data_IF_596478609647
#
_entry.id   IF_596478609647
#
_cell.length_a   1.000
_cell.length_b   1.000
_cell.length_c   1.000
_cell.angle_alpha   90.00
_cell.angle_beta   90.00
_cell.angle_gamma   90.00
#
_symmetry.space_group_name_H-M   'P 1'
#
loop_
_entity.id
_entity.type
_entity.pdbx_description
1 polymer ?
#
# COMPACT_ATOMS: atom_id res chain seq x y z
N UNK A 1 -7.39 1.29 -33.20
CA UNK A 1 -6.90 0.71 -32.02
C UNK A 1 -5.53 1.49 -32.10
N UNK A 2 -5.06 1.70 -31.14
CA UNK A 2 -3.79 2.34 -30.86
C UNK A 2 -2.92 1.56 -30.07
N UNK A 3 -1.82 1.92 -30.62
CA UNK A 3 -0.01 1.61 -30.74
C UNK A 3 0.49 1.54 -28.69
N UNK A 4 -0.75 2.33 -28.18
CA UNK A 4 0.31 2.09 -26.21
C UNK A 4 0.05 1.00 -26.04
N UNK A 5 -0.26 -0.67 -26.51
CA UNK A 5 -0.14 -1.73 -25.07
C UNK A 5 1.14 -2.28 -25.91
N UNK A 6 1.82 -2.33 -26.79
CA UNK A 6 3.22 -2.52 -26.86
C UNK A 6 4.38 -2.08 -26.16
N UNK A 7 4.10 -1.13 -25.43
CA UNK A 7 5.06 -0.70 -24.91
C UNK A 7 5.91 -1.08 -23.58
N UNK A 8 4.68 -1.30 -23.33
CA UNK A 8 5.19 -2.62 -21.92
C UNK A 8 5.98 -3.96 -21.88
N UNK A 9 5.68 -4.48 -23.07
CA UNK A 9 6.23 -5.89 -23.49
C UNK A 9 7.62 -6.20 -23.76
N UNK A 10 8.05 -4.93 -24.16
CA UNK A 10 9.34 -4.97 -24.69
C UNK A 10 10.97 -4.38 -24.44
N UNK A 11 10.42 -3.71 -23.02
CA UNK A 11 11.45 -2.72 -22.19
C UNK A 11 12.01 -3.72 -21.39
N UNK A 12 11.49 -4.81 -20.18
CA UNK A 12 12.25 -5.08 -19.31
C UNK A 12 13.13 -6.22 -19.40
N UNK A 13 13.68 -7.06 -20.79
CA UNK A 13 14.68 -7.78 -20.99
C UNK A 13 15.83 -7.31 -21.35
N UNK A 14 16.34 -5.73 -21.44
CA UNK A 14 17.14 -5.75 -21.72
C UNK A 14 18.50 -4.70 -20.01
N UNK A 15 17.73 -4.94 -19.05
CA UNK A 15 18.18 -4.33 -17.85
C UNK A 15 19.22 -4.90 -17.28
N UNK A 16 18.21 -6.67 -17.38
CA UNK A 16 18.71 -7.55 -15.97
C UNK A 16 20.20 -8.61 -16.79
N UNK A 17 20.79 -8.32 -17.88
CA UNK A 17 22.24 -8.81 -18.19
C UNK A 17 23.33 -8.46 -17.94
N UNK A 18 23.67 -7.41 -16.55
CA UNK A 18 24.51 -6.49 -16.38
C UNK A 18 24.99 -6.66 -14.93
N UNK A 19 24.03 -6.76 -14.16
CA UNK A 19 23.83 -7.23 -12.70
C UNK A 19 23.80 -8.40 -12.28
N UNK A 20 24.34 -9.85 -11.62
CA UNK A 20 24.55 -10.45 -10.90
C UNK A 20 25.41 -10.95 -10.27
N UNK A 21 25.70 -10.57 -8.86
CA UNK A 21 26.50 -10.60 -8.29
C UNK A 21 25.31 -11.44 -6.74
N UNK A 22 25.30 -12.28 -6.51
CA UNK A 22 25.29 -13.38 -5.10
C UNK A 22 24.61 -12.70 -3.67
N UNK A 23 23.56 -12.92 -3.57
CA UNK A 23 23.25 -13.20 -1.86
C UNK A 23 22.74 -14.34 -1.66
N UNK A 24 22.51 -15.56 -0.87
CA UNK A 24 21.99 -16.35 -0.59
C UNK A 24 21.26 -16.67 0.84
N UNK A 25 20.33 -17.45 0.48
CA UNK A 25 19.05 -17.79 1.86
C UNK A 25 19.46 -16.84 3.21
N UNK A 26 18.06 -16.87 3.88
CA UNK A 26 18.08 -16.99 5.31
C UNK A 26 16.68 -17.72 5.11
N UNK A 27 16.11 -18.67 5.81
CA UNK A 27 14.69 -19.14 5.71
C UNK A 27 14.31 -19.12 7.28
N UNK A 28 13.06 -18.08 8.15
CA UNK A 28 12.64 -17.92 9.23
C UNK A 28 10.90 -18.08 9.25
N UNK A 29 11.00 -19.36 9.37
CA UNK A 29 8.74 -19.00 9.78
C UNK A 29 8.81 -18.12 10.61
N UNK A 30 7.68 -17.39 10.39
CA UNK A 30 6.79 -17.01 10.97
C UNK A 30 5.68 -17.14 12.15
N UNK A 31 5.93 -17.16 13.46
CA UNK A 31 5.45 -17.97 14.43
C UNK A 31 3.64 -17.15 14.19
N UNK A 32 2.35 -17.57 14.46
CA UNK A 32 1.53 -16.93 14.98
C UNK A 32 0.84 -16.09 16.18
N UNK A 33 0.83 -14.38 16.26
CA UNK A 33 0.69 -14.28 17.76
C UNK A 33 -1.18 -15.07 18.04
N UNK A 34 -0.80 -14.91 19.33
CA UNK A 34 -1.91 -15.37 20.23
C UNK A 34 -3.14 -14.50 20.24
N UNK A 35 -4.21 -14.49 20.66
CA UNK A 35 -5.19 -13.78 20.85
C UNK A 35 -5.09 -12.24 21.17
N UNK A 36 -5.05 -11.15 20.72
CA UNK A 36 -5.19 -9.90 20.76
C UNK A 36 -6.19 -9.00 20.87
N UNK A 37 -6.48 -7.80 21.81
CA UNK A 37 -7.75 -6.67 21.92
C UNK A 37 -8.19 -6.36 20.73
N UNK A 38 -8.86 -5.99 20.41
CA UNK A 38 -9.46 -4.93 19.19
C UNK A 38 -8.50 -3.75 19.01
N UNK A 39 -7.82 -3.16 18.77
CA UNK A 39 -7.18 -1.62 18.89
C UNK A 39 -7.69 -1.05 18.47
N UNK A 40 -8.72 0.43 19.43
CA UNK A 40 -9.28 1.23 18.18
C UNK A 40 -11.13 1.47 18.11
N UNK A 41 -11.41 2.11 18.18
CA UNK A 41 -12.98 1.91 17.67
C UNK A 41 -13.50 1.49 16.54
N UNK A 42 -12.62 1.15 15.23
CA UNK A 42 -13.34 0.59 14.07
C UNK A 42 -13.23 -1.17 14.60
N UNK A 43 -11.87 -1.41 15.22
CA UNK A 43 -11.34 -2.80 15.56
C UNK A 43 -12.19 -3.55 16.38
N UNK A 44 -12.42 -2.25 17.40
CA UNK A 44 -13.76 -3.22 18.31
C UNK A 44 -15.22 -3.24 18.07
N UNK A 45 -15.66 -2.78 17.10
CA UNK A 45 -17.16 -2.32 16.81
C UNK A 45 -17.05 -3.69 15.69
N UNK A 46 -15.95 -3.79 14.56
CA UNK A 46 -15.48 -4.91 14.24
C UNK A 46 -16.08 -6.89 14.54
N UNK A 47 -15.15 -6.39 16.09
CA UNK A 47 -15.35 -7.42 16.39
C UNK A 47 -16.68 -7.79 16.97
N UNK A 48 -17.46 -6.86 18.18
CA UNK A 48 -18.26 -6.90 19.10
C UNK A 48 -19.78 -6.41 18.70
N UNK A 49 -19.51 -5.42 17.29
CA UNK A 49 -21.24 -4.60 17.00
C UNK A 49 -20.84 -3.44 17.70
N UNK A 50 -22.32 -2.80 17.12
CA UNK A 50 -22.68 -1.33 17.52
C UNK A 50 -21.80 -1.12 18.50
N UNK A 51 -20.52 0.37 18.48
CA UNK A 51 -19.69 1.07 19.20
C UNK A 51 -19.73 2.48 18.97
N UNK A 52 -19.53 3.22 19.60
CA UNK A 52 -19.47 4.78 19.03
C UNK A 52 -19.06 5.36 17.76
N UNK A 53 -19.45 6.16 17.13
CA UNK A 53 -18.88 6.53 16.02
C UNK A 53 -17.03 6.80 15.34
N UNK A 54 -16.85 5.94 14.58
CA UNK A 54 -15.99 6.27 13.84
C UNK A 54 -15.58 6.57 12.73
N UNK A 55 -14.08 7.75 12.71
CA UNK A 55 -13.52 8.00 11.81
C UNK A 55 -12.83 7.59 11.13
N UNK A 56 -12.84 7.14 9.68
CA UNK A 56 -11.89 6.24 8.77
C UNK A 56 -11.20 7.12 7.80
N UNK A 57 -10.28 7.50 7.58
CA UNK A 57 -9.68 7.93 6.55
C UNK A 57 -8.38 7.41 5.31
N UNK A 58 -8.96 7.10 4.29
CA UNK A 58 -7.96 7.18 3.41
C UNK A 58 -7.28 7.96 2.67
N UNK A 59 -5.83 7.65 2.58
CA UNK A 59 -4.58 8.52 1.97
C UNK A 59 -3.86 7.70 0.78
N UNK A 60 -3.65 8.24 -0.04
CA UNK A 60 -2.26 7.41 -0.70
C UNK A 60 -2.98 7.28 -2.53
N UNK A 61 -2.85 6.25 -2.71
CA UNK A 61 -2.47 6.06 -4.47
C UNK A 61 -3.77 5.06 -5.20
N UNK A 62 -3.90 4.68 -6.06
CA UNK A 62 -4.42 3.95 -6.93
C UNK A 62 -5.41 2.71 -6.19
N UNK A 63 -4.08 2.15 -5.14
CA UNK A 63 -4.85 0.77 -4.26
C UNK A 63 -6.22 0.90 -3.54
N UNK A 64 -5.68 2.47 -2.68
CA UNK A 64 -6.69 3.01 -1.69
C UNK A 64 -7.93 3.68 -2.82
N UNK A 65 -8.02 4.24 -3.96
CA UNK A 65 -8.96 4.62 -4.71
C UNK A 65 -9.63 3.56 -5.18
N UNK A 66 -9.28 1.98 -5.46
CA UNK A 66 -9.92 1.40 -5.95
C UNK A 66 -9.96 0.99 -7.49
N UNK A 67 -8.82 1.38 -8.16
CA UNK A 67 -8.53 1.18 -9.47
C UNK A 67 -8.76 -0.43 -9.74
N UNK A 68 -9.51 -0.97 -10.70
CA UNK A 68 -9.29 -2.15 -11.24
C UNK A 68 -10.43 -2.81 -10.57
N UNK A 69 -11.08 -2.17 -9.76
CA UNK A 69 -12.08 -3.22 -8.59
C UNK A 69 -13.13 -2.80 -9.81
N UNK A 70 -13.76 -3.96 -10.88
CA UNK A 70 -14.68 -4.55 -11.15
C UNK A 70 -16.22 -4.22 -11.11
N UNK A 71 -15.98 -4.16 -9.93
CA UNK A 71 -17.75 -4.19 -9.31
C UNK A 71 -17.34 -2.48 -8.30
N UNK A 72 -16.84 -1.63 -8.58
CA UNK A 72 -16.73 -0.22 -8.59
C UNK A 72 -17.04 -0.07 -7.20
N UNK A 73 -16.54 -1.29 -6.17
CA UNK A 73 -16.59 -1.34 -4.92
C UNK A 73 -15.27 -0.42 -3.94
N UNK A 74 -14.86 0.61 -4.79
CA UNK A 74 -13.72 1.14 -4.07
C UNK A 74 -12.65 0.36 -3.41
N UNK A 75 -11.93 -0.18 -3.78
CA UNK A 75 -11.27 -1.47 -3.60
C UNK A 75 -11.07 -2.13 -2.23
N UNK A 76 -9.99 -2.09 -1.64
CA UNK A 76 -10.06 -2.68 -0.24
C UNK A 76 -10.87 -2.07 0.83
N UNK A 77 -10.57 0.11 0.74
CA UNK A 77 -11.37 0.49 1.32
C UNK A 77 -12.46 0.76 1.87
N UNK A 78 -13.18 0.62 0.45
CA UNK A 78 -14.66 0.81 0.40
C UNK A 78 -15.30 -0.77 1.12
N UNK A 79 -14.60 -1.88 0.34
CA UNK A 79 -14.46 -3.17 0.81
C UNK A 79 -14.93 -3.31 2.91
N UNK A 80 -14.09 -2.58 3.18
CA UNK A 80 -13.58 -2.83 4.47
C UNK A 80 -14.71 -1.84 5.18
N UNK A 81 -14.99 -0.88 4.90
CA UNK A 81 -16.04 0.12 5.31
C UNK A 81 -17.74 -0.36 5.14
N UNK A 82 -18.17 -1.14 4.06
CA UNK A 82 -18.77 -2.06 3.74
C UNK A 82 -19.20 -3.26 5.00
N UNK A 83 -17.90 -3.93 5.00
CA UNK A 83 -18.28 -4.79 5.98
C UNK A 83 -18.31 -4.15 7.39
N UNK A 84 -17.81 -2.87 7.89
CA UNK A 84 -18.24 -2.38 9.24
C UNK A 84 -20.04 -1.97 9.15
N UNK A 85 -20.62 -1.60 7.53
CA UNK A 85 -22.06 -1.36 7.86
C UNK A 85 -22.23 -2.51 8.17
N UNK A 86 -22.37 -4.02 7.62
CA UNK A 86 -22.60 -5.02 7.76
C UNK A 86 -22.89 -5.39 8.88
N UNK A 87 -21.45 -5.09 9.80
CA UNK A 87 -22.06 -5.30 11.15
C UNK A 87 -22.38 -4.52 12.15
N UNK A 88 -23.51 -3.67 11.47
CA UNK A 88 -23.72 -2.89 12.09
C UNK A 88 -22.65 -1.37 12.93
N UNK A 89 -21.86 -1.08 12.34
CA UNK A 89 -20.85 -0.35 13.07
C UNK A 89 -21.08 1.25 12.61
N UNK A 90 -21.57 1.91 13.59
CA UNK A 90 -21.13 3.41 13.05
C UNK A 90 -20.11 3.79 12.73
N UNK A 91 -20.00 4.49 11.64
CA UNK A 91 -18.77 5.37 10.80
C UNK A 91 -18.82 6.33 10.46
N UNK A 92 -17.97 7.48 10.04
CA UNK A 92 -17.80 7.96 9.08
C UNK A 92 -16.42 7.58 8.15
N UNK A 93 -16.53 7.32 6.94
CA UNK A 93 -15.53 6.78 5.89
C UNK A 93 -15.05 8.44 5.28
N UNK A 94 -14.01 9.11 4.58
CA UNK A 94 -13.54 9.95 3.47
C UNK A 94 -12.21 9.40 2.76
N UNK A 95 -12.17 9.32 1.51
CA UNK A 95 -10.71 8.94 1.08
C UNK A 95 -10.54 10.16 0.16
N UNK A 96 -9.38 9.96 0.85
CA UNK A 96 -7.95 11.28 -0.33
C UNK A 96 -7.77 10.64 -1.25
N UNK A 97 -7.66 9.61 -1.37
CA UNK A 97 -6.47 8.77 -2.21
C UNK A 97 -6.83 9.47 -3.50
N UNK A 98 -5.89 9.02 -4.33
CA UNK A 98 -5.60 10.10 -5.95
C UNK A 98 -4.86 8.79 -6.88
N UNK A 99 -5.10 8.53 -8.23
CA UNK A 99 -4.91 7.83 -9.21
C UNK A 99 -3.29 8.48 -9.72
N UNK A 100 -2.08 7.77 -9.05
CA UNK A 100 -0.83 7.75 -9.49
C UNK A 100 -0.25 8.73 -8.66
N UNK A 101 -0.51 8.98 -7.32
CA UNK A 101 0.48 10.11 -6.39
C UNK A 101 1.88 8.90 -5.62
N UNK A 102 2.55 9.63 -5.91
CA UNK A 102 3.68 9.60 -5.09
C UNK A 102 3.78 10.14 -4.01
N UNK A 103 4.72 9.80 -3.05
CA UNK A 103 4.93 10.20 -1.81
C UNK A 103 5.48 11.81 -1.65
N UNK A 104 5.31 12.36 -2.70
CA UNK A 104 5.61 14.20 -3.01
C UNK A 104 4.36 14.31 -2.85
N UNK A 105 3.75 13.83 -4.03
CA UNK A 105 2.06 14.12 -4.39
C UNK A 105 1.23 14.13 -3.00
N UNK A 106 1.65 13.30 -2.37
CA UNK A 106 0.52 12.66 -0.73
C UNK A 106 1.43 13.95 0.40
N UNK A 107 3.00 14.15 0.00
CA UNK A 107 3.41 15.57 1.15
C UNK A 107 2.63 16.66 0.80
N UNK A 108 2.37 17.34 -0.92
CA UNK A 108 1.47 18.21 -0.47
C UNK A 108 -0.02 17.97 -0.77
N UNK A 109 -0.74 17.09 -0.91
CA UNK A 109 -1.76 17.05 -0.17
C UNK A 109 -2.09 17.31 1.34
N UNK A 110 -1.53 16.50 1.77
CA UNK A 110 -1.08 16.81 3.30
C UNK A 110 -1.22 18.32 4.10
N UNK A 111 -0.33 19.77 3.04
CA UNK A 111 -0.99 20.89 3.47
C UNK A 111 -2.46 21.36 3.30
N UNK A 112 -3.23 20.61 2.51
CA UNK A 112 -4.50 21.35 2.00
C UNK A 112 -5.29 21.37 3.51
N UNK A 113 -6.25 22.05 4.01
CA UNK A 113 -6.84 22.18 5.18
C UNK A 113 -7.73 21.13 5.71
N UNK A 114 -8.32 21.05 4.35
CA UNK A 114 -9.42 20.03 4.63
C UNK A 114 -9.30 18.54 4.61
N UNK A 115 -8.01 18.41 4.30
CA UNK A 115 -7.00 16.77 4.18
C UNK A 115 -6.99 16.98 5.81
N UNK A 116 -6.25 17.94 6.55
CA UNK A 116 -5.88 18.03 7.96
C UNK A 116 -6.89 18.02 8.90
N UNK A 117 -8.06 18.96 8.87
CA UNK A 117 -9.22 18.44 9.56
C UNK A 117 -9.58 17.03 9.29
N UNK A 118 -9.46 16.52 8.42
CA UNK A 118 -9.97 15.20 8.43
C UNK A 118 -9.47 13.93 9.41
N UNK A 119 -7.63 14.44 9.29
CA UNK A 119 -6.87 13.74 9.94
C UNK A 119 -6.97 13.81 11.10
N UNK A 120 -7.00 15.22 11.65
CA UNK A 120 -7.37 15.67 13.37
C UNK A 120 -8.45 14.79 13.85
N UNK A 121 -9.51 14.87 12.81
CA UNK A 121 -10.54 13.63 13.88
C UNK A 121 -10.11 12.64 13.47
N UNK A 122 -9.31 11.79 13.03
CA UNK A 122 -9.58 10.23 12.18
C UNK A 122 -9.28 9.31 13.74
N UNK A 123 -10.36 8.05 13.82
CA UNK A 123 -9.84 7.19 14.55
C UNK A 123 -9.05 6.25 13.93
N UNK A 124 -9.42 6.22 12.61
CA UNK A 124 -8.56 5.38 11.62
C UNK A 124 -7.62 5.57 10.52
N UNK A 125 -6.79 5.52 9.86
CA UNK A 125 -6.23 6.22 8.83
C UNK A 125 -5.47 4.58 8.11
N UNK A 126 -5.91 4.83 7.03
CA UNK A 126 -5.46 3.99 6.10
C UNK A 126 -4.69 3.84 4.63
N UNK A 127 -4.11 3.62 4.53
CA UNK A 127 -2.51 4.63 3.41
C UNK A 127 -2.15 3.37 2.58
N UNK A 128 -1.88 3.27 1.39
CA UNK A 128 -1.34 2.65 0.57
C UNK A 128 -0.28 4.11 -0.88
N UNK A 129 1.05 4.49 -0.23
CA UNK A 129 2.14 5.15 -1.24
C UNK A 129 3.10 3.86 -1.23
N UNK A 130 3.63 4.48 -2.81
CA UNK A 130 5.62 4.47 -2.89
C UNK A 130 5.69 3.58 -4.30
N UNK A 131 4.04 2.81 -4.52
CA UNK A 131 4.58 2.12 -5.85
C UNK A 131 4.89 3.21 -6.95
N UNK A 132 4.23 4.39 -7.41
CA UNK A 132 4.62 5.29 -8.21
C UNK A 132 6.21 5.54 -8.29
N UNK A 133 6.36 6.02 -7.07
CA UNK A 133 7.52 6.66 -7.00
C UNK A 133 9.06 5.62 -7.39
N UNK A 134 8.56 4.25 -7.17
CA UNK A 134 9.26 2.80 -7.56
C UNK A 134 9.33 2.95 -9.25
N UNK A 135 7.66 3.22 -10.17
CA UNK A 135 7.91 3.02 -11.05
C UNK A 135 8.36 4.03 -12.06
N UNK A 136 7.94 5.30 -11.13
CA UNK A 136 8.88 6.80 -12.10
C UNK A 136 10.55 6.42 -12.00
N UNK A 137 11.19 6.05 -11.18
CA UNK A 137 12.26 5.24 -10.65
C UNK A 137 12.69 4.68 -11.98
N UNK A 138 12.03 3.77 -12.49
CA UNK A 138 12.21 2.41 -13.34
C UNK A 138 12.54 3.08 -14.42
N UNK A 139 11.30 4.00 -14.92
CA UNK A 139 11.35 4.53 -16.15
C UNK A 139 12.38 5.24 -16.34
N UNK A 140 13.11 6.27 -15.60
CA UNK A 140 14.16 7.06 -15.86
C UNK A 140 15.32 6.42 -15.85
N UNK A 141 15.48 5.19 -15.40
CA UNK A 141 16.55 4.44 -15.32
C UNK A 141 16.45 3.75 -16.80
N UNK A 142 15.82 3.35 -16.74
CA UNK A 142 15.92 2.47 -18.30
C UNK A 142 15.98 3.96 -19.82
N UNK A 143 15.09 4.73 -19.32
CA UNK A 143 15.92 6.04 -20.42
C UNK A 143 16.69 6.73 -20.07
N UNK A 144 17.23 6.50 -19.01
CA UNK A 144 18.49 7.03 -18.99
C UNK A 144 20.36 6.40 -18.85
N UNK A 145 19.92 5.25 -18.53
CA UNK A 145 21.09 4.18 -18.16
C UNK A 145 21.69 4.56 -17.29
N UNK A 146 20.91 4.96 -16.31
CA UNK A 146 22.09 5.49 -14.98
C UNK A 146 21.36 4.92 -13.68
N UNK A 147 22.13 3.73 -13.63
CA UNK A 147 21.86 3.11 -12.23
C UNK A 147 22.27 3.86 -11.17
N UNK A 148 22.87 4.81 -10.95
CA UNK A 148 23.41 5.52 -9.82
C UNK A 148 22.12 6.54 -8.96
N UNK A 149 20.91 6.19 -10.00
CA UNK A 149 19.48 7.27 -9.98
C UNK A 149 19.39 6.34 -8.59
N UNK A 150 19.28 4.89 -8.67
CA UNK A 150 18.63 3.99 -7.92
C UNK A 150 18.87 4.29 -5.99
N UNK A 151 19.74 4.71 -5.83
CA UNK A 151 20.40 5.07 -4.67
C UNK A 151 19.79 6.06 -4.14
N UNK A 152 20.02 7.36 -5.27
CA UNK A 152 19.49 8.51 -4.88
C UNK A 152 17.99 8.84 -4.42
N UNK A 153 16.82 8.00 -5.20
CA UNK A 153 15.91 7.84 -5.51
C UNK A 153 15.36 6.75 -4.09
N UNK A 154 15.79 6.08 -3.89
CA UNK A 154 15.54 5.26 -2.58
C UNK A 154 15.88 6.42 -0.99
N UNK A 155 16.97 6.90 -1.20
CA UNK A 155 16.98 7.98 0.62
C UNK A 155 15.85 9.13 -0.13
N UNK A 156 15.64 9.83 -1.48
CA UNK A 156 14.58 10.23 -1.56
C UNK A 156 13.04 9.95 -1.17
N UNK A 157 12.99 8.65 -1.29
CA UNK A 157 12.18 7.82 -0.90
C UNK A 157 11.55 7.63 0.96
N UNK A 158 12.74 7.30 1.30
CA UNK A 158 12.67 7.39 2.71
C UNK A 158 12.37 8.41 3.22
N UNK A 159 13.47 9.68 2.88
CA UNK A 159 12.79 10.80 3.72
C UNK A 159 11.60 11.11 3.43
N UNK A 160 10.97 11.14 2.42
CA UNK A 160 9.17 11.65 2.10
C UNK A 160 8.29 10.59 3.40
N UNK A 161 8.73 9.38 2.89
CA UNK A 161 7.95 8.10 4.65
C UNK A 161 8.36 8.93 5.39
N UNK A 162 9.45 9.04 5.86
CA UNK A 162 9.19 9.79 7.76
C UNK A 162 8.72 10.85 7.43
N UNK A 163 8.95 11.60 6.78
CA UNK A 163 7.92 12.60 6.85
C UNK A 163 6.64 12.98 6.72
N UNK A 164 5.83 11.98 5.45
CA UNK A 164 4.50 11.74 5.24
C UNK A 164 3.50 11.09 6.89
N UNK A 165 4.20 10.00 7.63
CA UNK A 165 3.97 9.70 8.15
C UNK A 165 4.49 10.73 9.82
N UNK A 166 5.44 11.43 9.71
CA UNK A 166 5.54 12.50 10.56
C UNK A 166 4.51 13.57 11.10
N UNK A 167 4.09 14.13 10.04
CA UNK A 167 2.78 15.09 9.28
C UNK A 167 2.03 14.51 9.72
N UNK A 168 1.45 13.21 9.50
CA UNK A 168 0.07 12.45 9.86
C UNK A 168 0.16 12.45 11.19
N UNK A 169 1.20 12.12 12.15
CA UNK A 169 1.20 11.79 13.32
C UNK A 169 1.55 13.45 14.00
N UNK A 170 2.07 14.33 13.53
CA UNK A 170 1.61 15.68 14.29
C UNK A 170 0.49 15.97 14.31
N UNK A 171 -0.66 15.86 13.27
CA UNK A 171 -2.04 16.63 13.26
C UNK A 171 -2.82 15.64 14.15
N UNK A 172 -2.68 14.15 13.98
CA UNK A 172 -3.25 13.23 15.20
C UNK A 172 -2.02 12.45 15.35
N UNK A 173 -2.64 12.10 17.27
CA UNK A 173 -1.35 11.57 17.97
C UNK A 173 -2.33 10.35 17.81
N UNK A 174 -3.62 10.33 18.19
CA UNK A 174 -4.31 9.18 18.56
C UNK A 174 -4.52 8.30 17.36
N UNK A 175 -4.82 8.64 16.38
CA UNK A 175 -5.46 7.77 15.15
C UNK A 175 -4.52 6.28 15.19
N UNK A 176 -5.32 5.28 14.99
CA UNK A 176 -4.42 3.85 14.56
C UNK A 176 -3.93 4.03 12.60
N UNK A 177 -2.92 4.06 12.56
CA UNK A 177 -2.23 3.95 11.45
C UNK A 177 -2.22 2.59 10.62
N UNK A 178 -2.83 2.22 9.49
CA UNK A 178 -2.53 1.31 8.58
C UNK A 178 -1.94 1.32 7.62
N UNK A 179 -0.23 1.36 7.47
CA UNK A 179 0.06 1.50 6.18
C UNK A 179 0.35 0.54 5.22
N UNK A 180 -0.22 -0.03 3.95
CA UNK A 180 -0.61 -1.03 3.44
C UNK A 180 0.78 -1.12 2.72
N UNK A 181 1.76 -1.93 2.07
CA UNK A 181 2.97 -2.29 1.42
C UNK A 181 1.85 -2.34 0.15
N UNK A 182 2.85 -2.27 -1.57
CA UNK A 182 2.68 -2.37 -2.25
C UNK A 182 2.97 -4.15 -2.75
N UNK A 183 2.51 -4.45 -4.02
CA UNK A 183 3.35 -5.67 -4.55
C UNK A 183 4.08 -5.81 -6.39
N UNK A 184 4.52 -6.43 -6.70
CA UNK A 184 5.14 -6.79 -8.11
C UNK A 184 3.81 -7.43 -8.90
N UNK A 185 3.09 -6.68 -9.78
CA UNK A 185 1.87 -7.40 -10.77
C UNK A 185 2.81 -8.15 -11.49
N UNK A 186 3.85 -8.27 -11.86
CA UNK A 186 4.77 -8.54 -13.25
C UNK A 186 4.57 -10.12 -12.63
N UNK A 187 3.89 -10.85 -13.71
CA UNK A 187 3.78 -12.59 -13.90
C UNK A 187 5.18 -13.34 -14.12
N UNK A 188 5.20 -14.71 -13.81
CA UNK A 188 6.66 -15.29 -13.97
C UNK A 188 7.08 -15.08 -15.26
N UNK A 189 8.21 -14.38 -15.61
CA UNK A 189 8.61 -13.78 -16.66
C UNK A 189 10.41 -12.79 -16.78
N UNK A 190 11.15 -12.95 -17.41
CA UNK A 190 12.63 -12.44 -17.07
C UNK A 190 12.49 -11.24 -16.22
N UNK A 191 13.12 -11.01 -14.90
CA UNK A 191 13.24 -9.70 -14.92
C UNK A 191 12.58 -9.62 -13.33
N UNK A 192 11.47 -10.36 -13.23
CA UNK A 192 10.71 -10.37 -11.89
C UNK A 192 10.95 -11.14 -10.65
N UNK A 193 12.28 -11.44 -10.45
CA UNK A 193 13.22 -11.70 -8.95
C UNK A 193 12.94 -9.78 -8.81
N UNK A 194 14.65 -9.63 -9.73
CA UNK A 194 14.61 -8.34 -9.97
C UNK A 194 13.81 -7.31 -9.28
N UNK A 195 12.44 -7.53 -9.57
CA UNK A 195 11.68 -6.68 -9.61
C UNK A 195 11.32 -6.77 -8.05
N UNK A 196 10.83 -8.04 -7.70
CA UNK A 196 10.97 -8.46 -6.70
C UNK A 196 11.52 -7.89 -5.54
N UNK A 197 12.99 -8.13 -5.72
CA UNK A 197 13.83 -7.82 -4.82
C UNK A 197 13.56 -6.43 -4.40
N UNK A 198 13.44 -5.40 -5.19
CA UNK A 198 12.95 -3.53 -5.08
C UNK A 198 11.87 -3.68 -5.07
N UNK A 199 10.67 -4.29 -4.88
CA UNK A 199 9.63 -3.83 -4.29
C UNK A 199 9.48 -4.52 -2.66
N UNK A 200 10.08 -5.60 -2.59
CA UNK A 200 10.98 -5.98 -0.87
C UNK A 200 11.56 -5.03 -0.43
N UNK A 201 12.36 -4.32 -0.80
CA UNK A 201 13.22 -3.46 -0.28
C UNK A 201 12.36 -2.19 0.10
N UNK A 202 11.65 -1.70 -0.80
CA UNK A 202 11.07 -0.16 -0.83
C UNK A 202 9.32 -0.67 0.42
N UNK A 203 9.62 -1.42 0.34
CA UNK A 203 8.28 -2.08 1.06
C UNK A 203 9.30 -2.20 2.64
N UNK A 204 10.17 -2.88 2.47
CA UNK A 204 10.77 -2.38 3.92
C UNK A 204 11.26 -0.99 4.65
N UNK A 205 12.03 -0.39 3.86
CA UNK A 205 11.96 1.05 3.73
C UNK A 205 11.11 2.01 4.61
N UNK A 206 9.57 1.14 4.09
CA UNK A 206 8.44 1.64 4.75
C UNK A 206 8.11 1.37 5.98
N UNK A 207 7.75 0.17 6.00
CA UNK A 207 7.86 -0.68 7.61
C UNK A 207 8.77 -0.06 9.03
N UNK A 208 10.18 0.26 8.05
CA UNK A 208 11.11 0.73 9.11
C UNK A 208 10.61 1.71 9.48
N UNK A 209 9.81 2.66 9.02
CA UNK A 209 9.60 3.88 9.60
C UNK A 209 8.02 3.90 10.27
N UNK A 210 7.60 2.94 9.77
CA UNK A 210 5.82 2.58 10.02
C UNK A 210 6.47 2.17 11.69
N UNK A 211 7.36 1.03 11.68
CA UNK A 211 7.54 0.32 13.69
C UNK A 211 8.08 1.59 14.34
N UNK A 212 8.49 2.63 13.63
CA UNK A 212 9.69 3.81 14.94
C UNK A 212 7.82 4.66 15.21
N UNK A 213 6.67 4.70 14.95
CA UNK A 213 5.74 5.27 15.42
C UNK A 213 4.89 4.74 16.08
N UNK A 214 4.55 5.34 17.09
CA UNK A 214 3.41 4.80 17.80
C UNK A 214 1.62 4.15 17.25
N UNK A 215 1.36 3.14 17.61
CA UNK A 215 -0.05 3.51 16.93
C UNK A 215 -0.36 3.37 15.76
N UNK A 216 0.85 2.29 14.84
CA UNK A 216 1.31 2.60 13.66
C UNK A 216 1.25 1.25 13.21
N UNK A 217 1.09 0.60 12.02
CA UNK A 217 1.24 -0.91 11.91
C UNK A 217 0.88 -0.86 10.26
N UNK A 218 2.49 -1.69 9.47
CA UNK A 218 2.81 -2.49 8.43
C UNK A 218 2.07 -3.44 8.31
N UNK A 219 1.62 -3.50 6.96
CA UNK A 219 0.46 -4.42 7.04
C UNK A 219 1.39 -5.29 4.98
N UNK A 220 2.11 -5.42 5.10
CA UNK A 220 2.96 -6.46 3.75
C UNK A 220 1.45 -7.16 3.02
N UNK A 221 1.68 -6.79 1.76
CA UNK A 221 0.56 -7.41 1.15
C UNK A 221 1.38 -8.41 -0.46
N UNK A 222 2.71 -7.88 -0.22
CA UNK A 222 3.50 -8.91 -1.88
C UNK A 222 3.70 -9.88 -1.72
N UNK A 223 3.05 -10.86 -0.88
CA UNK A 223 3.10 -12.29 -0.38
C UNK A 223 1.80 -13.08 -1.55
N UNK A 224 0.69 -12.26 -1.58
CA UNK A 224 -0.49 -12.40 -1.99
C UNK A 224 -0.54 -12.37 -3.62
N UNK A 225 0.18 -11.51 -4.08
CA UNK A 225 0.87 -11.74 -5.66
C UNK A 225 1.44 -12.00 -5.77
N UNK A 226 2.79 -12.64 -5.34
CA UNK A 226 3.94 -13.27 -5.19
C UNK A 226 3.79 -14.80 -6.31
N UNK A 227 2.54 -15.83 -5.59
CA UNK A 227 2.15 -16.95 -6.48
C UNK A 227 1.20 -17.10 -7.39
N UNK A 228 0.12 -16.02 -7.81
CA UNK A 228 -1.04 -16.06 -8.49
C UNK A 228 -1.40 -15.19 -8.38
N UNK A 229 -0.26 -13.96 -9.36
CA UNK A 229 -0.78 -12.54 -9.49
C UNK A 229 -2.07 -12.26 -10.64
N UNK A 230 -2.26 -13.35 -11.46
CA UNK A 230 -3.07 -13.31 -12.41
C UNK A 230 -4.79 -13.17 -12.19
N UNK A 231 -4.68 -14.32 -11.24
CA UNK A 231 -5.98 -14.43 -10.50
C UNK A 231 -6.68 -12.85 -9.89
N UNK A 232 -5.55 -12.10 -9.44
CA UNK A 232 -5.96 -11.37 -8.83
C UNK A 232 -5.60 -9.65 -8.82
N UNK A 233 -5.20 -9.60 -10.26
CA UNK A 233 -5.35 -9.19 -11.23
C UNK A 233 -6.56 -8.11 -12.25
N UNK A 234 -6.55 -6.94 -12.23
CA UNK A 234 -7.74 -6.71 -13.79
C UNK A 234 -7.14 -6.85 -14.94
N UNK A 235 -8.11 -6.49 -15.55
CA UNK A 235 -7.17 -6.67 -17.21
C UNK A 235 -6.09 -5.30 -17.79
N UNK A 236 -6.10 -4.50 -16.61
CA UNK A 236 -4.81 -3.82 -16.93
C UNK A 236 -3.25 -4.45 -16.55
N UNK A 237 -3.49 -6.21 -16.11
CA UNK A 237 -2.54 -6.38 -15.87
C UNK A 237 -1.55 -6.33 -14.96
N UNK A 238 -1.82 -4.98 -13.55
CA UNK A 238 -1.32 -3.84 -12.72
C UNK A 238 -2.08 -3.96 -11.62
N UNK A 239 -3.02 -3.29 -11.38
CA UNK A 239 -4.28 -3.42 -10.52
C UNK A 239 -5.06 -4.33 -9.80
N UNK A 240 -5.29 -4.42 -8.73
CA UNK A 240 -6.00 -5.68 -8.12
C UNK A 240 -7.40 -5.56 -9.10
N UNK A 241 -7.98 -6.74 -9.21
CA UNK A 241 -9.13 -7.06 -9.52
C UNK A 241 -10.33 -7.15 -8.15
N UNK A 242 -11.50 -7.42 -8.26
CA UNK A 242 -12.00 -7.70 -7.12
C UNK A 242 -11.92 -8.84 -5.99
N UNK A 243 -11.38 -9.83 -6.61
CA UNK A 243 -10.64 -10.67 -5.75
C UNK A 243 -9.45 -10.27 -5.20
N UNK A 244 -8.49 -9.65 -6.00
CA UNK A 244 -7.23 -8.68 -5.43
C UNK A 244 -7.62 -7.76 -4.04
N UNK A 245 -8.58 -7.25 -4.16
CA UNK A 245 -9.16 -5.98 -3.18
C UNK A 245 -9.64 -6.86 -1.97
N UNK A 246 -10.58 -8.10 -2.35
CA UNK A 246 -10.93 -9.25 -1.44
C UNK A 246 -10.27 -9.47 -0.42
N UNK A 247 -8.99 -9.99 -0.91
CA UNK A 247 -8.08 -10.47 -0.20
C UNK A 247 -6.97 -9.56 0.41
N UNK A 248 -6.99 -8.59 -0.39
CA UNK A 248 -6.46 -7.26 0.56
C UNK A 248 -7.23 -6.58 2.02
N UNK A 249 -8.35 -6.71 1.52
CA UNK A 249 -9.02 -6.14 2.76
C UNK A 249 -9.15 -7.21 3.96
N UNK A 250 -9.21 -8.52 3.69
CA UNK A 250 -9.41 -9.99 4.84
C UNK A 250 -8.12 -9.93 5.30
N UNK A 251 -6.75 -9.08 5.01
CA UNK A 251 -5.44 -8.96 5.49
C UNK A 251 -5.59 -7.52 6.18
N UNK A 252 -6.28 -6.78 6.04
CA UNK A 252 -5.99 -5.51 6.62
C UNK A 252 -6.90 -5.31 7.83
N UNK A 253 -8.41 -6.15 7.96
CA UNK A 253 -9.86 -6.38 8.90
C UNK A 253 -8.40 -7.53 9.96
N UNK A 254 -8.07 -8.33 9.52
CA UNK A 254 -7.44 -9.39 10.14
C UNK A 254 -6.45 -8.91 11.28
N UNK A 255 -5.64 -8.13 10.97
CA UNK A 255 -4.27 -6.96 11.52
C UNK A 255 -5.14 -6.40 12.64
N UNK A 256 -6.21 -5.48 11.89
CA UNK A 256 -7.03 -4.10 12.88
C UNK A 256 -7.47 -5.44 14.20
N UNK A 257 -8.07 -6.66 13.65
CA UNK A 257 -8.66 -7.88 15.05
C UNK A 257 -7.91 -8.38 15.67
N UNK A 258 -6.25 -8.97 15.58
CA UNK A 258 -5.50 -9.50 15.82
C UNK A 258 -3.97 -8.54 16.15
N UNK A 259 -3.83 -7.47 15.97
CA UNK A 259 -3.10 -6.67 16.60
C UNK A 259 -3.14 -5.49 17.52
#
# INVERSE_FOLDING_TARGET
MQIHQIVATLLIPLLVSQLLVKFTDDKDTVPMPNETTPHGKLASCLADGAQEKATVIGLGDSLTVGIGDEYNLSGYFGRLTRYANEKNCLYEAMNFSEKGFTTTDLLEQLKRDDVKAAIERADVIILTIGANDLIQLLKEVHLSLKFDLIEKEEKRYAKNIAKVLSEIRSLNRNAEIYYIGFYNPVDDSFGKEYLDSLVIKWNNISEQYVKEMERAHFIAINDLFSRDAKRFLSEDKFHPNHLGYEVIEKRVRSFMLNK
#
